data_IF_784532500435
#
_entry.id   IF_784532500435
#
_cell.length_a   1.000
_cell.length_b   1.000
_cell.length_c   1.000
_cell.angle_alpha   90.00
_cell.angle_beta   90.00
_cell.angle_gamma   90.00
#
_symmetry.space_group_name_H-M   'P 1'
#
loop_
_entity.id
_entity.type
_entity.pdbx_description
1 polymer ?
#
# COMPACT_ATOMS: atom_id res chain seq x y z
N UNK A 1 -11.21 -20.87 8.71
CA UNK A 1 -10.50 -19.99 10.39
C UNK A 1 -9.01 -19.98 8.62
N UNK A 2 -8.34 -18.98 8.85
CA UNK A 2 -6.95 -18.69 7.65
C UNK A 2 -5.90 -19.21 8.16
N UNK A 3 -5.35 -19.59 7.26
CA UNK A 3 -4.02 -20.85 7.56
C UNK A 3 -3.21 -19.33 7.56
N UNK A 4 -1.88 -19.24 8.81
CA UNK A 4 -1.18 -18.13 9.14
C UNK A 4 -0.36 -18.41 8.09
N UNK A 5 -0.22 -19.26 7.10
CA UNK A 5 0.76 -19.28 5.91
C UNK A 5 -0.07 -18.71 4.71
N UNK A 6 -1.12 -18.66 4.78
CA UNK A 6 -1.83 -18.02 3.79
C UNK A 6 -1.97 -15.89 4.62
N UNK A 7 -1.59 -15.72 5.51
CA UNK A 7 -1.51 -14.63 5.93
C UNK A 7 -0.11 -14.08 5.71
N UNK A 8 0.64 -14.85 6.08
CA UNK A 8 2.27 -14.32 5.42
C UNK A 8 2.29 -14.24 4.15
N UNK A 9 1.79 -14.96 3.40
CA UNK A 9 1.88 -14.57 1.97
C UNK A 9 1.36 -13.79 0.93
N UNK A 10 0.11 -13.23 2.08
CA UNK A 10 -0.86 -11.78 1.37
C UNK A 10 0.16 -11.08 2.17
N UNK A 11 0.40 -11.01 3.50
CA UNK A 11 1.73 -9.91 3.54
C UNK A 11 2.60 -9.56 2.72
N UNK A 12 3.18 -10.30 2.29
CA UNK A 12 4.09 -10.69 1.41
C UNK A 12 3.70 -10.04 0.08
N UNK A 13 2.87 -10.57 -0.19
CA UNK A 13 2.06 -9.19 -1.55
C UNK A 13 1.70 -8.22 -1.43
N UNK A 14 1.80 -7.42 -0.55
CA UNK A 14 1.37 -6.24 0.14
C UNK A 14 2.65 -5.53 0.38
N UNK A 15 3.71 -5.84 0.40
CA UNK A 15 4.78 -5.37 1.17
C UNK A 15 5.72 -5.68 -0.60
N UNK A 16 5.42 -6.46 -1.67
CA UNK A 16 5.79 -6.46 -2.95
C UNK A 16 4.81 -5.49 -3.74
N UNK A 17 4.10 -5.24 -2.95
CA UNK A 17 2.94 -4.19 -4.18
C UNK A 17 3.47 -2.63 -3.78
N UNK A 18 3.83 -2.40 -2.59
CA UNK A 18 4.11 -0.79 -1.95
C UNK A 18 5.70 -0.59 -2.54
N UNK A 19 6.49 -2.07 -2.49
CA UNK A 19 8.22 -1.80 -3.47
C UNK A 19 8.23 -1.70 -4.85
N UNK A 20 6.93 -2.04 -5.32
CA UNK A 20 6.88 -2.14 -6.64
C UNK A 20 5.91 -1.39 -7.33
N UNK A 21 5.34 -0.21 -7.04
CA UNK A 21 4.19 0.62 -7.24
C UNK A 21 4.81 1.64 -8.26
N UNK A 22 3.89 1.44 -9.36
CA UNK A 22 3.86 2.20 -10.57
C UNK A 22 3.07 3.14 -10.61
N UNK A 23 3.18 4.27 -11.53
CA UNK A 23 1.90 5.05 -12.21
C UNK A 23 1.29 4.37 -13.04
N UNK A 24 0.03 4.13 -12.81
CA UNK A 24 -0.67 3.62 -14.07
C UNK A 24 -1.24 2.06 -13.46
N UNK A 25 -0.48 1.63 -12.46
CA UNK A 25 -0.65 0.74 -11.88
C UNK A 25 -2.10 0.19 -10.20
N UNK A 26 -2.58 1.21 -10.53
CA UNK A 26 -3.50 1.44 -9.23
C UNK A 26 -4.56 0.57 -9.48
N UNK A 27 -5.02 -0.03 -10.34
CA UNK A 27 -5.58 -1.19 -10.20
C UNK A 27 -5.73 -2.55 -10.02
N UNK A 28 -3.80 -2.83 -9.61
CA UNK A 28 -3.55 -3.71 -8.93
C UNK A 28 -3.74 -4.08 -7.67
N UNK A 29 -4.46 -2.74 -6.96
CA UNK A 29 -5.11 -2.54 -5.60
C UNK A 29 -5.99 -3.76 -5.04
N UNK A 30 -6.61 -4.37 -6.13
CA UNK A 30 -7.78 -5.38 -5.69
C UNK A 30 -6.90 -6.61 -5.56
N UNK A 31 -5.62 -7.13 -5.77
CA UNK A 31 -5.04 -7.89 -5.63
C UNK A 31 -4.01 -7.93 -4.07
N UNK A 32 -4.29 -6.91 -3.54
CA UNK A 32 -3.67 -6.90 -2.11
C UNK A 32 -4.98 -6.70 -1.18
N UNK A 33 -5.88 -5.86 -1.30
CA UNK A 33 -6.82 -5.08 -0.64
C UNK A 33 -8.38 -5.61 -1.26
N UNK A 34 -9.53 -5.95 -0.08
CA UNK A 34 -10.93 -6.22 -0.42
C UNK A 34 -11.43 -4.85 -0.85
N UNK A 35 -12.46 -4.78 -1.82
CA UNK A 35 -13.08 -3.84 -2.14
C UNK A 35 -13.44 -2.90 -0.82
N UNK A 36 -13.65 -2.66 0.38
CA UNK A 36 -14.15 -2.30 1.39
C UNK A 36 -12.99 -2.16 2.80
N UNK A 37 -11.49 -2.34 2.07
CA UNK A 37 -10.18 -1.76 2.68
C UNK A 37 -10.34 -0.78 3.27
N UNK A 38 -9.83 -0.71 5.03
CA UNK A 38 -9.86 0.57 5.49
C UNK A 38 -7.66 0.85 5.68
N UNK A 39 -7.62 2.06 5.17
CA UNK A 39 -6.64 2.47 5.27
C UNK A 39 -6.33 3.78 5.51
N UNK A 40 -4.91 3.76 6.38
CA UNK A 40 -4.90 4.39 7.43
C UNK A 40 -3.30 4.84 7.59
N UNK A 41 -2.56 5.80 7.02
CA UNK A 41 -0.96 6.44 7.01
C UNK A 41 -0.77 7.52 7.78
N UNK A 42 0.38 8.40 7.93
CA UNK A 42 0.34 9.69 8.85
C UNK A 42 -0.86 11.03 8.25
N UNK A 43 -1.03 11.19 6.80
CA UNK A 43 -1.61 12.00 6.52
C UNK A 43 -3.42 11.58 6.35
N UNK A 44 -3.73 10.23 5.80
CA UNK A 44 -4.99 9.76 5.49
C UNK A 44 -5.57 8.86 6.11
N UNK A 45 -6.79 8.85 6.18
CA UNK A 45 -7.70 7.98 6.72
C UNK A 45 -8.76 7.77 5.87
N UNK A 46 -8.98 6.40 5.24
CA UNK A 46 -10.04 6.23 4.18
C UNK A 46 -10.30 5.02 4.10
N UNK A 47 -11.58 4.78 3.84
CA UNK A 47 -12.25 3.15 3.51
C UNK A 47 -12.76 2.90 1.96
N UNK A 48 -12.47 2.04 1.45
CA UNK A 48 -12.98 1.45 0.21
C UNK A 48 -11.39 1.71 -0.66
N UNK A 49 -11.12 0.88 -1.60
CA UNK A 49 -10.26 0.78 -2.85
C UNK A 49 -10.43 1.52 -3.36
N UNK A 50 -11.31 2.69 -3.57
CA UNK A 50 -11.30 3.40 -4.45
C UNK A 50 -10.69 5.02 -4.12
N UNK A 51 -11.05 5.19 -3.04
CA UNK A 51 -10.18 6.38 -2.09
C UNK A 51 -8.84 5.87 -1.71
N UNK A 52 -8.39 4.54 -1.61
CA UNK A 52 -6.90 4.02 -1.54
C UNK A 52 -6.23 4.35 -3.44
N UNK A 53 -6.73 3.87 -3.55
CA UNK A 53 -6.11 4.65 -5.25
C UNK A 53 -6.46 5.89 -5.46
N UNK A 54 -7.17 6.95 -5.36
CA UNK A 54 -7.19 8.16 -5.01
C UNK A 54 -5.60 8.53 -4.92
N UNK A 55 -5.63 8.00 -3.09
CA UNK A 55 -4.02 8.02 -2.67
C UNK A 55 -3.13 8.65 -3.68
N UNK A 56 -2.69 7.20 -4.12
CA UNK A 56 -1.92 6.88 -4.65
C UNK A 56 -1.59 7.36 -6.06
N UNK A 57 -2.79 8.22 -6.82
CA UNK A 57 -2.48 8.46 -8.19
C UNK A 57 -2.21 9.94 -7.71
N UNK A 58 -2.71 10.50 -6.43
CA UNK A 58 -2.29 12.00 -6.24
C UNK A 58 -0.71 12.09 -5.90
N UNK A 59 -0.58 10.91 -5.23
CA UNK A 59 1.06 10.93 -5.29
C UNK A 59 2.13 11.42 -6.02
N UNK A 60 1.37 10.38 -7.31
CA UNK A 60 2.29 10.22 -8.42
C UNK A 60 1.79 12.02 -9.22
N UNK A 61 1.28 12.14 -9.00
CA UNK A 61 1.18 13.70 -9.44
C UNK A 61 2.10 14.93 -8.71
N UNK A 62 1.98 14.72 -7.65
CA UNK A 62 2.94 15.78 -6.75
C UNK A 62 4.23 15.08 -6.88
N UNK A 63 4.64 14.43 -6.87
CA UNK A 63 6.12 14.11 -7.09
C UNK A 63 6.76 13.39 -7.72
N UNK A 64 8.15 13.35 -8.35
CA UNK A 64 8.45 12.32 -9.20
C UNK A 64 9.04 11.07 -8.57
N UNK A 65 9.40 10.30 -9.34
CA UNK A 65 9.52 8.69 -8.82
C UNK A 65 9.28 8.42 -7.31
N UNK A 66 8.28 8.39 -6.86
CA UNK A 66 7.91 7.68 -5.92
C UNK A 66 8.16 6.53 -5.54
N UNK A 67 8.76 5.79 -4.28
CA UNK A 67 9.61 4.97 -4.03
C UNK A 67 8.99 4.33 -2.31
N UNK A 68 8.76 2.97 -2.17
CA UNK A 68 8.67 2.92 -0.85
C UNK A 68 9.77 1.67 -0.44
N UNK A 69 10.24 2.05 0.72
CA UNK A 69 11.14 0.84 1.20
C UNK A 69 10.70 0.33 2.52
N UNK A 70 10.05 -0.80 2.30
CA UNK A 70 9.58 -1.07 3.47
C UNK A 70 10.23 -1.36 4.46
N UNK A 71 10.56 -1.68 5.71
CA UNK A 71 11.88 -1.40 6.88
C UNK A 71 11.18 -2.66 7.69
N UNK A 72 10.02 -2.61 7.74
CA UNK A 72 8.99 -3.86 8.94
C UNK A 72 7.91 -4.19 9.02
N UNK A 73 7.52 -5.02 8.98
CA UNK A 73 6.02 -5.74 8.51
C UNK A 73 5.46 -6.26 9.96
N UNK A 74 3.97 -6.07 10.04
CA UNK A 74 3.22 -6.82 11.00
C UNK A 74 2.28 -7.22 11.04
N UNK A 75 2.03 -8.49 10.76
CA UNK A 75 0.44 -8.88 10.46
C UNK A 75 -0.13 -9.46 11.90
N UNK A 76 -1.75 -8.98 12.55
CA UNK A 76 -1.78 -9.23 13.75
C UNK A 76 -4.04 -9.35 12.98
N UNK A 77 -4.30 -10.79 12.56
CA UNK A 77 -5.66 -10.95 12.36
C UNK A 77 -5.46 -10.59 11.30
N UNK A 78 -6.59 -10.01 10.74
CA UNK A 78 -6.71 -9.58 9.46
C UNK A 78 -6.03 -7.97 8.84
N UNK A 79 -5.07 -7.13 10.28
CA UNK A 79 -4.45 -6.02 10.16
C UNK A 79 -3.20 -6.27 9.67
N UNK A 80 -2.56 -5.65 8.82
CA UNK A 80 -1.45 -5.41 8.66
C UNK A 80 -0.64 -4.14 8.70
N UNK A 81 0.91 -3.79 9.34
CA UNK A 81 1.52 -2.38 9.64
C UNK A 81 2.29 -2.79 9.24
N UNK A 82 3.13 -2.09 8.33
CA UNK A 82 4.05 -1.72 7.66
C UNK A 82 4.92 -0.63 8.27
N UNK A 83 6.18 -0.31 8.44
CA UNK A 83 6.68 0.78 8.30
C UNK A 83 7.59 0.71 7.21
N UNK A 84 7.64 2.29 6.89
CA UNK A 84 8.49 2.16 5.55
C UNK A 84 9.04 3.76 5.32
N UNK A 85 10.25 3.66 4.68
CA UNK A 85 10.57 4.70 3.87
C UNK A 85 10.36 5.18 3.07
N UNK A 86 10.43 6.80 2.38
CA UNK A 86 9.50 7.24 1.45
C UNK A 86 10.13 8.24 0.95
N UNK A 87 10.91 7.92 -0.19
CA UNK A 87 12.16 8.20 -1.06
C UNK A 87 11.03 8.72 -2.59
N UNK A 88 11.72 10.37 -2.92
CA UNK A 88 10.94 10.58 -4.12
C UNK A 88 12.00 12.04 -4.45
N UNK A 89 11.94 12.33 -5.59
CA UNK A 89 12.33 13.97 -5.90
C UNK A 89 11.13 14.97 -5.95
N UNK A 90 11.61 15.91 -5.84
CA UNK A 90 10.43 16.96 -6.37
C UNK A 90 10.44 17.44 -7.25
N UNK A 91 8.60 17.81 -7.44
CA UNK A 91 8.81 18.28 -9.46
C UNK A 91 9.38 19.84 -9.00
N UNK A 92 9.85 20.10 -10.40
CA UNK A 92 10.14 21.15 -10.87
C UNK A 92 9.00 22.25 -11.12
#
# INVERSE_FOLDING_TARGET
MTNPLQHQASLNQLVTFFESIEAGNTARLSQVYTDDVFFKDPFNEVRGIAAVAGIFEHMFVQVDAPRFVVTGSVLQGDQAFLTWDFLFRMKR
#
